data_IF_947489698276
#
_entry.id   IF_947489698276
#
_cell.length_a   1.000
_cell.length_b   1.000
_cell.length_c   1.000
_cell.angle_alpha   90.00
_cell.angle_beta   90.00
_cell.angle_gamma   90.00
#
_symmetry.space_group_name_H-M   'P 1'
#
loop_
_entity.id
_entity.type
_entity.pdbx_description
1 polymer ?
#
# COMPACT_ATOMS: atom_id res chain seq x y z
N UNK A 1 10.85 -26.68 -28.69
CA UNK A 1 11.19 -25.99 -27.79
C UNK A 1 9.58 -25.18 -27.38
N UNK A 2 8.98 -26.15 -25.67
CA UNK A 2 7.91 -25.39 -25.60
C UNK A 2 7.88 -23.90 -25.11
N UNK A 3 7.13 -23.51 -25.36
CA UNK A 3 6.84 -21.83 -25.65
C UNK A 3 6.70 -21.22 -23.66
N UNK A 4 7.87 -20.73 -22.93
CA UNK A 4 8.17 -20.61 -21.58
C UNK A 4 6.64 -20.10 -21.09
N UNK A 5 5.77 -19.56 -21.53
CA UNK A 5 4.53 -19.28 -20.93
C UNK A 5 3.73 -20.15 -20.97
N UNK A 6 3.62 -21.33 -21.83
CA UNK A 6 2.75 -22.63 -21.26
C UNK A 6 3.38 -23.23 -20.33
N UNK A 7 4.35 -23.83 -20.21
CA UNK A 7 5.11 -23.91 -18.95
C UNK A 7 4.64 -23.62 -17.66
N UNK A 8 4.97 -22.24 -17.60
CA UNK A 8 4.46 -21.59 -16.31
C UNK A 8 3.04 -21.62 -16.31
N UNK A 9 2.44 -21.88 -17.14
CA UNK A 9 0.59 -21.73 -16.72
C UNK A 9 0.48 -23.35 -16.57
N UNK A 10 1.30 -24.10 -16.82
CA UNK A 10 0.80 -25.45 -16.33
C UNK A 10 1.37 -25.89 -15.07
N UNK A 11 2.91 -25.04 -15.03
CA UNK A 11 2.91 -24.77 -13.22
C UNK A 11 1.66 -24.42 -12.22
N UNK A 12 1.75 -23.11 -12.58
CA UNK A 12 0.33 -22.27 -11.51
C UNK A 12 -0.66 -23.29 -11.54
N UNK A 13 -1.23 -24.07 -12.72
CA UNK A 13 -2.03 -24.52 -12.97
C UNK A 13 -2.55 -26.28 -11.92
N UNK A 14 -1.05 -26.77 -12.03
CA UNK A 14 -0.07 -27.84 -10.85
C UNK A 14 -0.65 -27.38 -9.83
N UNK A 15 -0.02 -25.96 -9.89
CA UNK A 15 0.12 -25.78 -7.72
C UNK A 15 -1.43 -25.39 -7.49
N UNK A 16 -2.52 -24.88 -8.29
CA UNK A 16 -3.24 -24.60 -7.59
C UNK A 16 -4.05 -26.04 -7.77
N UNK A 17 -3.99 -27.12 -8.18
CA UNK A 17 -5.04 -28.05 -8.64
C UNK A 17 -4.77 -28.79 -7.56
N UNK A 18 -3.00 -28.95 -7.28
CA UNK A 18 -2.69 -30.11 -6.14
C UNK A 18 -2.30 -29.23 -4.74
N UNK A 19 -2.63 -28.29 -4.89
CA UNK A 19 -2.63 -27.58 -3.05
C UNK A 19 -3.77 -28.49 -2.11
N UNK A 20 -2.50 -28.86 -1.03
CA UNK A 20 -3.18 -29.31 -0.02
C UNK A 20 -3.46 -30.90 0.23
N UNK A 21 -3.26 -31.42 -1.39
CA UNK A 21 -3.68 -32.55 -1.29
C UNK A 21 -2.18 -33.57 -0.48
N UNK A 22 -2.81 -35.10 -0.71
CA UNK A 22 -1.44 -35.79 0.37
C UNK A 22 -0.95 -36.41 -0.89
N UNK A 23 0.53 -36.40 -0.55
CA UNK A 23 1.40 -37.32 -1.68
C UNK A 23 2.72 -36.51 -1.01
N UNK A 24 3.94 -37.24 -1.65
CA UNK A 24 5.16 -36.44 -1.97
C UNK A 24 5.33 -35.46 -3.20
N UNK A 25 5.77 -34.11 -2.34
CA UNK A 25 5.96 -33.43 -3.94
C UNK A 25 4.73 -32.25 -3.97
N UNK A 26 3.56 -32.42 -3.32
CA UNK A 26 2.54 -31.96 -3.45
C UNK A 26 2.81 -30.75 -2.57
N UNK A 27 1.94 -29.40 -3.60
CA UNK A 27 2.14 -28.26 -3.22
C UNK A 27 1.37 -27.60 -1.94
N UNK A 28 1.47 -26.59 -1.28
CA UNK A 28 0.58 -25.68 -0.17
C UNK A 28 0.50 -24.55 -0.74
N UNK A 29 -0.41 -24.30 -1.48
CA UNK A 29 -0.45 -22.89 -1.62
C UNK A 29 -1.44 -22.04 -0.60
N UNK A 30 -0.50 -20.79 0.46
CA UNK A 30 -0.97 -20.33 1.15
C UNK A 30 -1.64 -18.89 0.70
N UNK A 31 -2.61 -18.88 2.13
CA UNK A 31 -3.97 -18.00 1.66
C UNK A 31 -3.81 -17.16 0.46
N UNK A 32 -4.35 -18.40 -0.73
CA UNK A 32 -4.98 -17.92 -2.12
C UNK A 32 -6.05 -16.87 -2.11
N UNK A 33 -6.87 -16.42 -1.12
CA UNK A 33 -7.57 -15.49 -1.57
C UNK A 33 -7.28 -14.10 -1.05
N UNK A 34 -5.78 -13.97 -0.42
CA UNK A 34 -5.36 -12.74 -0.84
C UNK A 34 -4.53 -12.25 -2.29
N UNK A 35 -4.03 -13.09 -2.95
CA UNK A 35 -3.40 -13.05 -4.46
C UNK A 35 -4.14 -12.19 -5.07
N UNK A 36 -3.89 -11.05 -6.17
CA UNK A 36 -4.43 -10.34 -7.30
C UNK A 36 -5.66 -9.48 -6.53
N UNK A 37 -5.46 -9.35 -5.31
CA UNK A 37 -6.39 -8.38 -4.59
C UNK A 37 -6.06 -6.67 -4.86
N UNK A 38 -6.13 -5.71 -5.45
CA UNK A 38 -5.98 -4.62 -4.88
C UNK A 38 -5.88 -4.24 -3.62
N UNK A 39 -4.97 -3.29 -3.17
CA UNK A 39 -4.81 -2.46 -1.72
C UNK A 39 -4.01 -1.10 -1.54
N UNK A 40 -2.81 -0.95 -0.72
CA UNK A 40 -2.44 -0.35 -0.90
C UNK A 40 -0.68 -1.08 0.03
N UNK A 41 -0.02 -0.26 -0.55
CA UNK A 41 1.81 -0.85 0.37
C UNK A 41 2.70 0.41 0.44
N UNK A 42 3.48 0.45 0.75
CA UNK A 42 4.41 1.04 1.11
C UNK A 42 6.28 0.73 1.24
N UNK A 43 7.13 1.35 0.96
CA UNK A 43 7.85 0.99 0.53
C UNK A 43 9.34 0.47 2.09
N UNK A 44 8.90 -0.53 1.78
CA UNK A 44 10.18 -0.82 3.06
C UNK A 44 11.31 -0.34 3.38
N UNK A 45 12.35 0.11 3.00
CA UNK A 45 12.93 0.98 3.01
C UNK A 45 12.74 2.21 2.49
N UNK A 46 12.85 3.49 3.40
CA UNK A 46 12.69 4.30 3.18
C UNK A 46 14.10 5.36 3.84
N UNK A 47 14.32 6.42 2.53
CA UNK A 47 15.65 7.23 2.55
C UNK A 47 15.17 8.67 3.45
N UNK A 48 13.94 9.21 3.36
CA UNK A 48 14.06 10.49 4.02
C UNK A 48 12.38 10.43 4.58
N UNK A 49 10.96 10.67 3.82
CA UNK A 49 10.07 10.46 4.61
C UNK A 49 9.38 8.93 4.18
N UNK A 50 8.52 8.00 4.78
CA UNK A 50 7.26 7.13 4.74
C UNK A 50 6.45 7.83 3.11
N UNK A 51 6.98 6.77 2.15
CA UNK A 51 5.81 6.57 0.75
C UNK A 51 5.15 5.37 0.73
N UNK A 52 3.53 5.65 0.61
CA UNK A 52 2.61 4.84 0.66
C UNK A 52 1.92 4.74 -1.35
N UNK A 53 1.20 3.90 -1.39
CA UNK A 53 0.52 4.01 -2.87
C UNK A 53 -0.19 2.52 -3.29
N UNK A 54 -1.37 3.12 -3.99
CA UNK A 54 -1.65 1.64 -4.41
C UNK A 54 -1.59 0.74 -4.87
N UNK A 55 -2.06 -0.58 -4.49
CA UNK A 55 -1.22 -1.38 -5.07
C UNK A 55 -2.67 -2.18 -6.22
N UNK A 56 -1.96 -2.67 -7.52
CA UNK A 56 -2.99 -3.44 -8.26
C UNK A 56 -2.45 -4.71 -7.83
N UNK A 57 -3.74 -5.55 -8.65
CA UNK A 57 -3.59 -6.80 -8.45
C UNK A 57 -2.30 -7.75 -8.71
N UNK A 58 -1.66 -8.75 -7.54
CA UNK A 58 -0.58 -9.28 -7.61
C UNK A 58 -0.33 -9.75 -6.70
N UNK A 59 1.01 -10.69 -7.09
CA UNK A 59 1.14 -11.54 -5.70
C UNK A 59 2.34 -10.33 -4.77
N UNK A 60 2.12 -10.85 -3.47
CA UNK A 60 2.72 -10.11 -2.26
C UNK A 60 4.04 -10.54 -1.92
N UNK A 61 4.77 -9.62 -1.71
CA UNK A 61 6.60 -10.29 -1.11
C UNK A 61 6.90 -9.35 0.65
N UNK A 62 7.63 -9.66 1.57
CA UNK A 62 7.67 -9.25 2.45
C UNK A 62 7.99 -7.41 2.23
N UNK A 63 8.96 -7.30 0.99
CA UNK A 63 9.06 -6.08 1.14
C UNK A 63 8.07 -5.34 0.13
N UNK A 64 7.09 -5.56 -0.43
CA UNK A 64 5.99 -4.84 -0.68
C UNK A 64 4.76 -5.49 -0.35
N UNK A 65 5.15 -5.61 1.30
CA UNK A 65 3.54 -5.49 2.11
C UNK A 65 2.11 -5.33 1.67
N UNK A 66 1.15 -5.70 1.81
CA UNK A 66 -0.13 -5.25 1.20
C UNK A 66 -1.07 -5.39 2.13
N UNK A 67 -1.92 -4.38 2.57
CA UNK A 67 -2.98 -4.22 3.23
C UNK A 67 -3.70 -3.84 2.42
N UNK A 68 -4.62 -4.85 2.86
CA UNK A 68 -6.41 -4.69 2.85
C UNK A 68 -7.02 -4.12 3.58
N UNK A 69 -8.41 -3.19 2.67
CA UNK A 69 -9.43 -2.99 3.43
C UNK A 69 -10.71 -4.21 3.81
N UNK A 70 -10.32 -4.23 5.09
CA UNK A 70 -11.88 -4.84 5.40
C UNK A 70 -13.23 -4.19 5.98
N UNK A 71 -12.99 -3.19 6.67
CA UNK A 71 -14.19 -1.74 6.71
C UNK A 71 -14.32 -1.15 5.91
N UNK A 72 -15.84 -0.78 5.79
CA UNK A 72 -16.18 0.55 4.84
C UNK A 72 -15.83 1.77 6.11
N UNK A 73 -14.94 2.08 7.12
CA UNK A 73 -15.07 3.16 8.04
C UNK A 73 -14.12 4.07 7.18
N UNK A 74 -13.11 3.58 6.75
CA UNK A 74 -12.08 4.63 5.77
C UNK A 74 -12.03 4.32 4.96
N UNK A 75 -11.54 5.10 3.79
CA UNK A 75 -10.94 4.33 1.99
C UNK A 75 -9.61 3.94 2.62
N UNK A 76 -9.26 3.29 1.49
CA UNK A 76 -7.39 3.36 1.49
C UNK A 76 -6.75 4.55 1.19
N UNK A 77 -7.39 4.75 0.37
CA UNK A 77 -6.82 6.21 0.12
C UNK A 77 -6.69 7.38 1.07
N UNK A 78 -7.61 7.03 2.44
CA UNK A 78 -7.24 7.62 3.31
C UNK A 78 -5.89 7.38 3.46
N UNK A 79 -5.87 5.98 4.71
CA UNK A 79 -4.59 5.47 4.81
C UNK A 79 -3.20 6.17 4.14
N UNK A 80 -3.46 6.03 2.79
CA UNK A 80 -2.52 6.77 1.74
C UNK A 80 -2.29 7.80 1.77
N UNK A 81 -3.05 8.78 2.03
CA UNK A 81 -3.03 10.05 2.61
C UNK A 81 -2.08 10.58 3.84
N UNK A 82 -2.93 9.49 4.67
CA UNK A 82 -1.99 9.72 5.98
C UNK A 82 -0.39 9.33 6.14
N UNK A 83 -0.48 8.35 5.29
CA UNK A 83 1.28 7.58 5.74
C UNK A 83 2.11 8.81 4.42
N UNK A 84 1.26 9.21 3.58
CA UNK A 84 1.82 10.17 2.90
C UNK A 84 2.77 11.60 3.26
N UNK A 85 2.10 11.92 4.88
CA UNK A 85 2.29 13.19 5.15
C UNK A 85 3.51 13.13 5.51
N UNK A 86 4.38 14.45 5.99
CA UNK A 86 5.65 14.50 6.77
C UNK A 86 5.17 13.77 8.27
N UNK A 87 3.90 14.44 8.43
CA UNK A 87 3.97 14.11 10.20
C UNK A 87 3.45 13.11 10.44
N UNK A 88 3.19 12.22 9.67
CA UNK A 88 3.14 10.75 10.29
C UNK A 88 4.27 10.28 10.06
N UNK A 89 5.28 10.57 9.09
CA UNK A 89 6.89 10.25 9.18
C UNK A 89 7.41 10.56 10.19
N UNK A 90 7.11 12.09 10.53
CA UNK A 90 7.89 12.21 11.85
C UNK A 90 7.64 11.88 12.91
N UNK A 91 6.57 10.98 13.03
CA UNK A 91 5.74 10.31 13.85
C UNK A 91 6.08 9.14 14.13
N UNK A 92 6.66 8.66 13.47
CA UNK A 92 6.92 6.94 12.82
C UNK A 92 8.53 7.39 13.28
N UNK A 93 9.25 8.31 12.51
CA UNK A 93 10.89 8.38 13.11
C UNK A 93 10.97 8.69 14.62
N UNK A 94 10.11 9.44 15.23
CA UNK A 94 10.86 10.20 16.53
C UNK A 94 9.78 9.20 17.56
N UNK A 95 8.72 7.93 17.65
CA UNK A 95 8.13 7.35 18.34
C UNK A 95 8.09 6.18 18.37
N UNK A 96 8.32 5.45 17.26
CA UNK A 96 7.85 4.02 16.71
C UNK A 96 9.62 3.22 16.44
N UNK A 97 9.42 4.30 15.14
CA UNK A 97 11.02 3.30 14.91
C UNK A 97 11.90 4.52 14.08
N UNK A 98 13.01 4.58 14.58
CA UNK A 98 13.96 5.42 13.58
C UNK A 98 14.95 4.83 12.71
N UNK A 99 14.35 3.78 12.45
CA UNK A 99 15.46 3.01 11.32
C UNK A 99 14.75 3.45 10.00
N UNK A 100 15.41 2.88 8.89
CA UNK A 100 15.25 3.09 7.33
C UNK A 100 13.93 2.19 7.49
N UNK A 101 13.95 1.11 7.93
CA UNK A 101 12.47 0.02 7.82
C UNK A 101 11.39 0.86 8.50
N UNK A 102 10.17 0.13 7.41
CA UNK A 102 9.41 0.66 8.04
C UNK A 102 7.83 -0.49 8.00
N UNK A 103 7.60 -1.67 8.62
CA UNK A 103 7.37 -2.99 8.61
C UNK A 103 5.66 -2.89 9.39
N UNK A 104 4.95 -3.72 9.12
CA UNK A 104 3.63 -3.78 9.39
C UNK A 104 3.56 -3.36 10.75
N UNK A 105 4.21 -4.06 11.98
CA UNK A 105 4.43 -3.56 13.10
C UNK A 105 4.50 -2.58 13.43
N UNK A 106 4.98 -1.47 12.99
CA UNK A 106 5.55 0.02 12.87
C UNK A 106 4.00 0.63 12.20
N UNK A 107 3.54 -0.03 11.54
CA UNK A 107 2.51 0.35 10.35
C UNK A 107 0.82 0.52 11.20
N UNK A 108 0.88 -0.57 12.56
CA UNK A 108 -0.25 -1.09 13.27
C UNK A 108 -0.01 0.19 14.84
N UNK A 109 0.92 0.90 14.46
CA UNK A 109 1.08 2.13 15.64
C UNK A 109 0.44 3.38 15.21
N UNK A 110 0.11 3.55 13.66
CA UNK A 110 0.01 4.74 13.69
C UNK A 110 -1.35 5.06 14.28
N UNK A 111 -1.35 6.55 14.94
CA UNK A 111 -2.55 7.42 15.41
C UNK A 111 -3.39 7.59 14.26
N UNK A 112 -4.16 7.04 13.67
CA UNK A 112 -5.27 6.89 12.67
C UNK A 112 -6.53 7.33 13.05
N UNK A 113 -6.98 8.93 12.89
CA UNK A 113 -8.60 9.32 13.38
C UNK A 113 -8.99 8.90 12.43
N UNK A 114 -10.41 8.32 12.67
CA UNK A 114 -12.13 7.85 11.67
C UNK A 114 -11.95 9.19 11.05
N UNK A 115 -12.01 9.47 9.79
CA UNK A 115 -12.59 10.68 9.14
C UNK A 115 -13.77 10.81 8.94
N UNK A 116 -14.33 11.86 8.75
CA UNK A 116 -15.45 12.30 8.31
C UNK A 116 -15.73 11.66 6.87
N UNK A 117 -16.76 11.75 6.10
CA UNK A 117 -17.05 11.39 4.64
C UNK A 117 -16.42 12.41 3.78
N UNK A 118 -16.60 13.73 4.00
CA UNK A 118 -15.81 15.04 3.21
C UNK A 118 -14.80 14.85 3.32
N UNK A 119 -13.68 14.07 4.95
CA UNK A 119 -12.03 14.40 4.91
C UNK A 119 -11.87 12.90 4.00
N UNK A 120 -12.74 11.83 4.07
CA UNK A 120 -12.50 10.43 2.87
C UNK A 120 -12.48 10.63 1.78
N UNK A 121 -13.54 11.63 0.97
CA UNK A 121 -13.44 11.80 -0.23
C UNK A 121 -12.38 13.06 -0.46
N UNK A 122 -11.87 14.44 0.17
CA UNK A 122 -10.88 14.35 0.06
C UNK A 122 -9.61 14.06 -0.19
N UNK A 123 -9.12 12.82 1.03
CA UNK A 123 -8.19 11.98 0.57
C UNK A 123 -8.02 11.49 -0.68
N UNK A 124 -9.49 10.64 -0.90
CA UNK A 124 -9.61 10.28 -2.67
C UNK A 124 -9.00 11.10 -3.61
N UNK A 125 -9.03 12.31 -3.21
CA UNK A 125 -9.16 13.33 -4.45
C UNK A 125 -7.69 13.83 -4.50
N UNK A 126 -6.70 13.48 -3.67
CA UNK A 126 -4.78 13.95 -3.56
C UNK A 126 -4.52 12.18 -3.94
N UNK A 127 -5.36 10.98 -3.77
CA UNK A 127 -4.62 10.40 -4.63
C UNK A 127 -4.86 10.35 -5.71
N UNK A 128 -5.90 10.36 -6.55
CA UNK A 128 -6.44 10.12 -7.73
C UNK A 128 -5.73 11.48 -8.89
N UNK A 129 -5.55 12.50 -8.04
CA UNK A 129 -4.81 13.82 -8.80
C UNK A 129 -3.32 13.39 -8.79
N UNK A 130 -2.66 12.78 -7.97
CA UNK A 130 -1.32 12.17 -8.16
C UNK A 130 -1.11 11.47 -8.59
N UNK A 131 -1.74 10.24 -9.02
CA UNK A 131 -1.98 9.08 -9.87
C UNK A 131 -1.88 9.71 -11.07
N UNK A 132 -3.05 10.41 -11.47
CA UNK A 132 -3.18 11.16 -12.91
C UNK A 132 -2.08 11.78 -13.20
N UNK A 133 -1.28 12.76 -12.39
CA UNK A 133 0.12 13.39 -12.38
C UNK A 133 1.35 12.37 -12.86
N UNK A 134 1.20 11.61 -12.59
CA UNK A 134 2.44 10.48 -12.00
C UNK A 134 2.17 9.44 -13.80
N UNK A 135 1.01 8.97 -14.48
CA UNK A 135 0.56 8.29 -15.15
C UNK A 135 0.60 9.36 -16.59
N UNK A 136 0.50 10.96 -16.38
CA UNK A 136 0.39 12.17 -17.40
C UNK A 136 1.98 12.24 -18.27
N UNK A 137 3.29 12.00 -16.95
CA UNK A 137 4.15 12.17 -17.36
C UNK A 137 4.88 13.30 -17.51
N UNK A 138 3.90 13.86 -15.64
CA UNK A 138 4.15 15.66 -15.79
C UNK A 138 5.58 15.65 -14.70
N UNK A 139 5.75 17.01 -15.06
CA UNK A 139 6.86 17.57 -14.17
C UNK A 139 6.76 17.16 -12.82
N UNK A 140 7.34 17.19 -11.57
CA UNK A 140 7.35 16.95 -10.18
C UNK A 140 7.04 18.56 -9.59
N UNK A 141 6.72 19.80 -10.08
CA UNK A 141 6.16 20.80 -9.17
C UNK A 141 4.94 20.54 -9.28
N UNK A 142 4.16 19.72 -10.05
CA UNK A 142 2.74 19.18 -9.75
C UNK A 142 2.56 18.71 -8.24
N UNK A 143 3.42 17.37 -8.10
CA UNK A 143 3.30 16.43 -7.21
C UNK A 143 4.00 17.67 -5.66
N UNK A 144 4.78 18.39 -5.75
CA UNK A 144 5.12 19.19 -5.10
C UNK A 144 4.25 19.60 -4.39
N UNK A 145 3.09 20.07 -5.13
CA UNK A 145 1.76 20.97 -4.67
C UNK A 145 0.80 20.13 -3.98
N UNK A 146 0.64 19.20 -3.95
CA UNK A 146 -0.11 18.00 -3.76
C UNK A 146 0.47 17.70 -2.43
N UNK A 147 1.76 17.06 -2.11
CA UNK A 147 2.54 17.43 -0.88
C UNK A 147 2.25 18.32 -0.16
N UNK A 148 2.43 19.64 -0.11
CA UNK A 148 1.65 20.50 0.87
C UNK A 148 0.37 20.42 1.00
N UNK A 149 -0.55 20.59 0.29
CA UNK A 149 -2.14 20.38 0.65
C UNK A 149 -2.25 18.90 1.73
N UNK A 150 -1.67 17.75 1.07
CA UNK A 150 -1.92 16.82 2.26
C UNK A 150 -1.30 17.05 3.60
N UNK A 151 0.14 17.44 3.67
CA UNK A 151 0.69 18.13 4.72
C UNK A 151 -0.27 18.48 5.66
N UNK A 152 -0.93 19.86 4.69
CA UNK A 152 -2.04 20.82 5.37
C UNK A 152 -3.33 20.38 5.86
N UNK A 153 -3.40 19.31 5.51
CA UNK A 153 -4.86 18.64 5.54
C UNK A 153 -4.44 17.24 6.38
N UNK A 154 -3.26 16.80 6.92
CA UNK A 154 -3.13 15.99 7.97
C UNK A 154 -3.17 16.70 9.22
N UNK A 155 -2.44 17.82 9.14
CA UNK A 155 -2.49 18.35 10.41
C UNK A 155 -3.51 18.98 11.19
N UNK A 156 -4.41 19.74 9.99
CA UNK A 156 -6.06 19.99 10.20
C UNK A 156 -6.54 18.58 10.82
N UNK A 157 -6.28 17.26 10.23
CA UNK A 157 -6.92 16.26 11.07
C UNK A 157 -6.76 16.10 12.52
N UNK A 158 -5.36 16.51 12.92
CA UNK A 158 -4.74 16.46 14.11
C UNK A 158 -5.19 17.33 15.02
N UNK A 159 -5.48 18.88 14.17
CA UNK A 159 -5.59 19.99 15.06
C UNK A 159 -4.42 20.60 15.21
N UNK A 160 -3.27 20.78 14.58
CA UNK A 160 -2.12 21.27 14.63
C UNK A 160 -1.92 22.43 13.74
#
# INVERSE_FOLDING_TARGET
MADGKEESINIVQFLKTNSGKKGEGMPVVRNPQFYFREGLCWSDINTMFLKCRKKEKSIHDVKSMSIFGVSNLLSEDYIITMINSTLISHYVDNFVNNTQTFQINDARQLPIIIPTSTDDEQAKSFVSNAIKIKKGHTTNNALDVIQKEVDSYVEKIYNL
#
